data_IF_050687943630
#
_entry.id   IF_050687943630
#
_cell.length_a   1.000
_cell.length_b   1.000
_cell.length_c   1.000
_cell.angle_alpha   90.00
_cell.angle_beta   90.00
_cell.angle_gamma   90.00
#
_symmetry.space_group_name_H-M   'P 1'
#
loop_
_entity.id
_entity.type
_entity.pdbx_description
1 polymer ?
#
# COMPACT_ATOMS: atom_id res chain seq x y z
N UNK A 1 -43.13 -23.99 6.64
CA UNK A 1 -41.84 -24.18 5.58
C UNK A 1 -41.80 -22.53 5.20
N UNK A 2 -40.51 -22.00 5.50
CA UNK A 2 -40.19 -20.45 5.29
C UNK A 2 -39.04 -20.38 3.98
N UNK A 3 -39.71 -19.29 3.49
CA UNK A 3 -38.88 -19.45 2.40
C UNK A 3 -37.45 -18.43 2.70
N UNK A 4 -36.40 -19.38 2.53
CA UNK A 4 -34.74 -18.98 3.02
C UNK A 4 -34.55 -17.67 1.97
N UNK A 5 -35.09 -16.26 1.82
CA UNK A 5 -34.00 -15.30 0.46
C UNK A 5 -32.93 -15.66 0.57
N UNK A 6 -32.36 -15.40 -1.01
CA UNK A 6 -31.07 -15.48 -1.07
C UNK A 6 -30.29 -14.22 -0.80
N UNK A 7 -29.84 -13.76 0.45
CA UNK A 7 -28.97 -12.81 1.09
C UNK A 7 -27.72 -12.93 0.15
N UNK A 8 -27.85 -11.73 -1.00
CA UNK A 8 -26.50 -11.80 -1.64
C UNK A 8 -25.53 -10.63 -0.71
N UNK A 9 -24.66 -12.07 -0.42
CA UNK A 9 -23.57 -11.93 0.21
C UNK A 9 -22.36 -11.09 -0.49
N UNK A 10 -22.55 -9.24 -0.56
CA UNK A 10 -21.51 -9.06 -0.53
C UNK A 10 -19.97 -8.96 -0.50
N UNK A 11 -19.70 -9.29 -1.04
CA UNK A 11 -18.04 -9.60 -1.10
C UNK A 11 -17.52 -8.85 -0.61
N UNK A 12 -16.49 -8.92 1.07
CA UNK A 12 -15.90 -8.04 1.59
C UNK A 12 -14.69 -7.41 0.66
N UNK A 13 -14.49 -6.57 0.60
CA UNK A 13 -13.20 -6.08 -0.23
C UNK A 13 -11.86 -5.29 1.28
N UNK A 14 -11.01 -5.90 0.58
CA UNK A 14 -10.05 -5.33 1.60
C UNK A 14 -9.60 -4.25 1.49
N UNK A 15 -9.57 -2.97 1.21
CA UNK A 15 -9.87 -1.80 1.39
C UNK A 15 -10.82 -1.16 2.06
N UNK A 16 -12.24 -1.86 2.18
CA UNK A 16 -13.28 -1.68 3.41
C UNK A 16 -13.04 -2.19 4.57
N UNK A 17 -12.03 -3.57 4.10
CA UNK A 17 -11.56 -3.69 5.53
C UNK A 17 -10.67 -2.76 6.50
N UNK A 18 -9.65 -2.67 5.70
CA UNK A 18 -8.76 -2.11 6.37
C UNK A 18 -9.10 -0.30 6.49
N UNK A 19 -9.89 -0.02 5.75
CA UNK A 19 -10.55 1.39 6.21
C UNK A 19 -11.24 1.37 7.41
N UNK A 20 -11.88 0.49 7.52
CA UNK A 20 -13.29 0.08 9.27
C UNK A 20 -11.98 -0.12 10.65
N UNK A 21 -10.77 -0.64 10.19
CA UNK A 21 -9.61 -0.60 11.25
C UNK A 21 -9.46 0.54 11.50
N UNK A 22 -8.87 1.46 10.48
CA UNK A 22 -7.94 2.77 9.94
C UNK A 22 -8.86 3.65 10.96
N UNK A 23 -10.31 4.11 11.23
CA UNK A 23 -11.19 4.31 11.61
C UNK A 23 -11.01 4.65 13.04
N UNK A 24 -10.98 3.26 13.99
CA UNK A 24 -10.65 2.89 15.28
C UNK A 24 -9.10 2.97 15.33
N UNK A 25 -7.90 3.70 14.18
CA UNK A 25 -6.93 3.95 14.62
C UNK A 25 -5.95 2.54 14.66
N UNK A 26 -6.56 1.79 14.48
CA UNK A 26 -5.60 0.33 14.50
C UNK A 26 -5.25 0.00 12.82
N UNK A 27 -3.83 -0.77 12.90
CA UNK A 27 -3.41 -1.00 11.81
C UNK A 27 -3.71 -2.05 11.22
N UNK A 28 -3.95 -3.02 10.18
CA UNK A 28 -4.11 -4.81 10.45
C UNK A 28 -3.18 -5.18 9.50
N UNK A 29 -2.24 -6.25 9.75
CA UNK A 29 -1.88 -7.75 9.10
C UNK A 29 -2.21 -7.86 8.06
N UNK A 30 -1.80 -7.97 6.51
CA UNK A 30 -2.47 -8.59 5.57
C UNK A 30 -3.39 -10.19 5.63
N UNK A 31 -2.67 -10.66 6.56
CA UNK A 31 -3.14 -12.15 6.57
C UNK A 31 -4.24 -12.02 7.81
N UNK A 32 -4.11 -11.13 8.41
CA UNK A 32 -5.71 -10.63 9.35
C UNK A 32 -6.86 -10.77 8.05
N UNK A 33 -6.56 -9.61 7.42
CA UNK A 33 -7.47 -8.83 6.16
C UNK A 33 -7.59 -10.10 5.13
N UNK A 34 -6.87 -11.55 5.20
CA UNK A 34 -7.14 -12.23 3.98
C UNK A 34 -8.25 -13.35 5.34
N UNK A 35 -7.48 -13.63 6.32
CA UNK A 35 -8.63 -14.26 7.17
C UNK A 35 -10.32 -13.99 7.19
N UNK A 36 -10.53 -12.52 7.11
CA UNK A 36 -11.33 -11.55 7.05
C UNK A 36 -12.63 -12.12 5.71
N UNK A 37 -11.77 -11.82 4.95
CA UNK A 37 -11.94 -11.42 3.44
C UNK A 37 -12.78 -13.46 3.42
N UNK A 38 -11.96 -14.49 4.33
CA UNK A 38 -12.37 -15.89 3.95
C UNK A 38 -13.57 -16.46 4.69
N UNK A 39 -13.56 -15.89 5.76
CA UNK A 39 -14.75 -16.14 6.63
C UNK A 39 -15.81 -15.23 6.15
N UNK A 40 -15.95 -14.12 5.41
CA UNK A 40 -16.75 -13.64 4.80
C UNK A 40 -18.10 -12.66 5.64
N UNK A 41 -17.89 -12.55 6.71
CA UNK A 41 -18.44 -12.03 7.83
C UNK A 41 -18.53 -10.41 8.13
N UNK A 42 -19.43 -9.47 7.89
CA UNK A 42 -19.36 -8.02 8.27
C UNK A 42 -18.89 -7.98 9.48
N UNK A 43 -19.78 -8.56 10.56
CA UNK A 43 -19.90 -8.74 12.18
C UNK A 43 -18.39 -9.04 12.45
N UNK A 44 -17.85 -9.49 12.51
CA UNK A 44 -15.77 -10.05 12.24
C UNK A 44 -15.17 -9.19 13.25
N UNK A 45 -15.32 -8.35 12.12
CA UNK A 45 -14.92 -6.86 11.92
C UNK A 45 -14.85 -5.88 13.50
N UNK A 46 -16.01 -5.80 14.02
CA UNK A 46 -16.43 -5.52 15.06
C UNK A 46 -16.17 -5.84 16.50
N UNK A 47 -16.35 -7.55 16.23
CA UNK A 47 -15.97 -8.06 17.02
C UNK A 47 -14.47 -8.36 17.39
N UNK A 48 -13.48 -8.39 16.42
CA UNK A 48 -12.19 -8.43 16.71
C UNK A 48 -11.94 -6.83 17.12
N UNK A 49 -12.64 -5.63 17.22
CA UNK A 49 -11.71 -4.62 17.51
C UNK A 49 -12.62 -4.25 19.12
N UNK A 50 -13.66 -5.06 19.33
CA UNK A 50 -14.22 -4.98 20.58
C UNK A 50 -13.66 -5.77 21.87
N UNK A 51 -12.71 -7.09 20.74
CA UNK A 51 -12.08 -7.95 21.85
C UNK A 51 -9.99 -7.70 21.85
N UNK A 52 -9.89 -6.56 21.11
CA UNK A 52 -8.29 -6.17 21.34
C UNK A 52 -8.12 -5.06 22.54
N UNK A 53 -6.64 -5.32 23.17
CA UNK A 53 -6.41 -4.48 23.96
C UNK A 53 -6.83 -3.12 23.54
N UNK A 54 -6.61 -2.03 24.20
CA UNK A 54 -6.31 -0.68 24.59
C UNK A 54 -4.77 0.02 23.66
N UNK A 55 -4.22 -1.00 24.08
CA UNK A 55 -2.87 -0.34 23.50
C UNK A 55 -1.93 -1.35 22.40
N UNK A 56 -2.94 -1.93 21.61
CA UNK A 56 -3.11 -2.50 20.54
C UNK A 56 -2.53 -1.37 19.12
N UNK A 57 -1.21 -1.70 18.57
CA UNK A 57 -1.49 -0.70 17.07
C UNK A 57 -1.63 -1.59 16.26
N UNK A 58 -1.32 -3.08 15.91
CA UNK A 58 -1.64 -3.56 14.82
C UNK A 58 -2.18 -4.92 15.26
N UNK A 59 -3.01 -5.27 14.36
CA UNK A 59 -4.12 -6.62 14.58
C UNK A 59 -3.40 -7.16 14.02
N UNK A 60 -2.75 -8.52 14.18
CA UNK A 60 -1.91 -9.72 13.82
C UNK A 60 -3.21 -11.49 13.83
N UNK A 61 -2.36 -12.43 13.14
CA UNK A 61 -3.54 -13.64 13.15
C UNK A 61 -3.55 -13.59 14.62
N UNK A 62 -2.81 -13.31 15.83
CA UNK A 62 -2.82 -13.84 17.26
C UNK A 62 -3.93 -12.91 17.61
N UNK A 63 -4.62 -12.32 17.50
CA UNK A 63 -5.88 -11.49 17.85
C UNK A 63 -7.14 -12.15 17.01
N UNK A 64 -6.91 -13.21 16.35
CA UNK A 64 -8.18 -13.68 15.65
C UNK A 64 -8.62 -15.04 16.11
N UNK A 65 -9.95 -15.19 16.35
CA UNK A 65 -10.92 -16.42 17.38
C UNK A 65 -10.30 -17.68 16.73
N UNK A 66 -9.75 -18.54 17.63
CA UNK A 66 -9.17 -19.79 16.76
C UNK A 66 -7.67 -19.93 16.14
N UNK A 67 -7.45 -18.39 16.15
CA UNK A 67 -5.85 -18.35 15.99
C UNK A 67 -4.56 -19.74 16.76
N UNK A 68 -4.55 -20.81 16.30
CA UNK A 68 -3.51 -21.04 17.30
C UNK A 68 -2.16 -20.61 16.59
N UNK A 69 -0.92 -20.57 17.21
CA UNK A 69 0.53 -19.93 16.64
C UNK A 69 0.95 -21.50 16.43
N UNK A 70 1.00 -21.84 14.74
CA UNK A 70 1.64 -22.78 14.35
C UNK A 70 3.22 -22.60 14.06
N UNK A 71 4.08 -23.34 14.57
CA UNK A 71 5.14 -22.44 14.24
C UNK A 71 5.89 -23.66 13.06
N UNK A 72 5.25 -22.91 11.86
CA UNK A 72 5.55 -23.97 10.75
C UNK A 72 7.08 -24.11 10.14
N UNK A 73 8.05 -23.09 10.49
CA UNK A 73 9.00 -23.01 10.69
C UNK A 73 9.99 -22.45 9.53
N UNK A 74 8.43 -22.30 8.36
CA UNK A 74 8.84 -21.99 6.36
C UNK A 74 8.62 -20.05 6.76
N UNK A 75 9.98 -19.78 6.98
CA UNK A 75 10.02 -18.20 7.02
C UNK A 75 9.83 -17.85 5.67
N UNK A 76 8.87 -17.21 5.58
CA UNK A 76 8.38 -16.53 3.76
C UNK A 76 8.49 -17.27 2.64
N UNK A 77 7.27 -17.98 2.31
CA UNK A 77 7.07 -18.45 0.89
C UNK A 77 6.29 -17.52 0.36
N UNK A 78 7.50 -16.90 -0.79
CA UNK A 78 7.60 -16.33 -1.66
C UNK A 78 7.11 -14.55 -1.40
N UNK A 79 7.80 -13.83 -2.25
CA UNK A 79 7.47 -12.51 -2.18
C UNK A 79 5.98 -12.11 -2.37
N UNK A 80 5.11 -12.26 -1.41
CA UNK A 80 3.70 -11.91 -1.44
C UNK A 80 3.03 -10.92 -2.25
N UNK A 81 1.86 -11.58 -3.39
CA UNK A 81 1.38 -10.09 -4.00
C UNK A 81 0.97 -9.50 -2.86
N UNK A 82 1.71 -7.84 -3.49
CA UNK A 82 1.43 -6.90 -2.49
C UNK A 82 0.46 -6.25 -3.10
N UNK A 83 -1.04 -6.40 -2.77
CA UNK A 83 -2.32 -5.68 -2.78
C UNK A 83 -1.66 -4.05 -2.39
N UNK A 84 -1.29 -3.00 -2.97
CA UNK A 84 -1.11 -1.76 -2.79
C UNK A 84 -2.55 -1.00 -2.59
N UNK A 85 -2.83 -0.90 -2.17
CA UNK A 85 -4.53 0.18 -1.36
C UNK A 85 -3.94 1.29 -1.39
N UNK A 86 -4.71 2.14 -1.99
CA UNK A 86 -4.32 3.16 -2.57
C UNK A 86 -5.13 4.17 -1.08
N UNK A 87 -4.43 4.96 -0.38
CA UNK A 87 -4.89 5.76 0.84
C UNK A 87 -6.55 6.40 0.53
N UNK A 88 -7.52 6.87 1.70
CA UNK A 88 -7.99 7.53 1.54
C UNK A 88 -7.78 8.97 1.16
N UNK A 89 -8.42 9.78 0.11
CA UNK A 89 -8.81 10.70 -0.09
C UNK A 89 -8.83 11.62 0.70
N UNK A 90 -7.97 12.70 1.18
CA UNK A 90 -8.17 13.56 2.17
C UNK A 90 -7.66 13.05 3.53
N UNK A 91 -6.88 11.95 3.82
CA UNK A 91 -6.21 10.95 4.56
C UNK A 91 -5.04 12.19 5.28
N UNK A 92 -4.86 12.40 3.85
CA UNK A 92 -2.93 13.59 4.10
C UNK A 92 -3.22 14.80 4.03
N UNK A 93 -2.57 15.49 4.96
CA UNK A 93 -2.99 16.87 5.24
C UNK A 93 -2.53 17.34 3.38
N UNK A 94 -2.50 18.80 2.75
CA UNK A 94 -1.81 19.13 1.59
C UNK A 94 -0.60 19.79 2.29
N UNK A 95 0.64 19.22 1.55
CA UNK A 95 1.50 20.37 1.85
C UNK A 95 0.69 21.73 2.17
N UNK A 96 1.73 22.67 3.10
CA UNK A 96 1.03 23.83 3.18
C UNK A 96 0.66 24.82 1.98
N UNK A 97 2.34 25.08 1.67
CA UNK A 97 2.34 26.25 0.24
C UNK A 97 3.31 25.44 -0.83
N UNK A 98 3.40 25.98 -2.03
CA UNK A 98 3.67 25.73 -2.98
C UNK A 98 5.36 25.06 -2.81
N UNK A 99 5.96 26.03 -2.02
CA UNK A 99 7.26 25.16 -1.61
C UNK A 99 7.55 24.08 -1.10
N UNK A 100 6.76 23.79 -0.22
CA UNK A 100 6.54 22.43 0.12
C UNK A 100 6.74 21.39 -0.54
N UNK A 101 6.28 21.66 -1.56
CA UNK A 101 5.66 20.55 -2.58
C UNK A 101 6.93 20.70 -3.69
N UNK A 102 8.05 21.98 -3.87
CA UNK A 102 8.74 21.55 -4.52
C UNK A 102 9.97 21.16 -3.54
N UNK A 103 10.28 21.05 -2.00
CA UNK A 103 11.18 20.55 -1.67
C UNK A 103 11.16 18.68 -1.19
N UNK A 104 9.50 18.07 -1.27
CA UNK A 104 8.83 17.19 -1.17
C UNK A 104 9.41 16.45 -2.23
N UNK A 105 9.01 17.01 -3.91
CA UNK A 105 9.51 16.52 -5.27
C UNK A 105 10.84 16.14 -5.15
N UNK A 106 11.83 17.73 -4.72
CA UNK A 106 12.94 17.34 -4.84
C UNK A 106 13.72 15.89 -3.82
N UNK A 107 13.02 16.07 -2.81
CA UNK A 107 13.73 14.73 -1.52
C UNK A 107 13.13 13.75 -2.27
N UNK A 108 12.06 13.12 -2.76
CA UNK A 108 11.57 11.84 -2.99
C UNK A 108 12.57 11.58 -4.57
N UNK A 109 12.56 12.95 -5.60
CA UNK A 109 13.72 12.65 -6.37
C UNK A 109 14.90 11.99 -5.89
N UNK A 110 15.75 12.50 -4.99
CA UNK A 110 16.90 12.41 -4.83
C UNK A 110 17.03 11.22 -4.09
N UNK A 111 16.20 10.76 -2.91
CA UNK A 111 16.23 9.28 -2.63
C UNK A 111 15.93 8.08 -3.72
N UNK A 112 15.09 8.12 -4.64
CA UNK A 112 14.87 7.29 -5.30
C UNK A 112 16.23 7.20 -6.62
N UNK A 113 16.50 8.75 -6.98
CA UNK A 113 18.16 8.35 -7.85
C UNK A 113 19.06 7.74 -7.17
N UNK A 114 19.14 8.53 -6.10
CA UNK A 114 20.31 7.25 -5.81
C UNK A 114 20.15 6.14 -4.85
N UNK A 115 18.99 5.59 -4.64
CA UNK A 115 18.96 3.89 -5.14
C UNK A 115 18.85 3.20 -6.23
N UNK A 116 18.56 4.21 -7.27
CA UNK A 116 19.14 3.78 -8.78
C UNK A 116 20.61 3.80 -9.27
N UNK A 117 20.95 5.19 -8.61
CA UNK A 117 22.16 5.28 -9.51
C UNK A 117 23.60 4.76 -9.63
N UNK A 118 23.13 3.26 -8.66
CA UNK A 118 24.21 2.04 -8.93
C UNK A 118 23.76 0.73 -9.54
N UNK A 119 22.77 1.34 -10.44
CA UNK A 119 22.33 -0.01 -11.26
C UNK A 119 22.06 1.17 -12.88
N UNK A 120 22.25 2.61 -13.02
CA UNK A 120 22.05 2.62 -14.29
C UNK A 120 22.81 4.62 -13.96
N UNK A 121 23.88 4.94 -15.40
CA UNK A 121 24.21 5.82 -14.99
C UNK A 121 23.38 7.28 -16.05
N UNK A 122 22.30 7.77 -15.07
CA UNK A 122 21.86 8.78 -15.65
C UNK A 122 22.36 10.35 -15.98
N UNK A 123 21.73 10.53 -16.84
CA UNK A 123 22.24 12.03 -17.66
C UNK A 123 20.94 13.05 -16.71
N UNK A 124 21.49 14.41 -16.57
CA UNK A 124 20.91 15.21 -16.16
C UNK A 124 19.55 15.98 -17.16
N UNK A 125 18.54 16.07 -17.54
CA UNK A 125 17.91 16.24 -18.76
C UNK A 125 18.16 17.67 -19.56
N UNK A 126 18.95 18.09 -18.50
CA UNK A 126 19.65 19.33 -19.17
C UNK A 126 20.45 19.23 -20.27
N UNK A 127 21.23 18.29 -19.51
CA UNK A 127 22.08 17.90 -20.62
C UNK A 127 21.84 17.39 -22.19
N UNK A 128 20.55 17.06 -22.52
CA UNK A 128 20.01 16.67 -23.71
C UNK A 128 20.02 17.79 -24.51
N UNK A 129 19.51 18.86 -23.84
CA UNK A 129 19.71 19.60 -24.98
C UNK A 129 20.84 20.99 -25.32
N UNK A 130 21.86 20.57 -24.27
CA UNK A 130 23.44 21.07 -24.33
C UNK A 130 24.38 20.53 -25.01
N UNK A 131 24.36 19.04 -25.28
CA UNK A 131 25.14 18.21 -25.50
C UNK A 131 24.48 17.41 -26.97
N UNK A 132 25.20 17.59 -28.12
CA UNK A 132 24.72 16.93 -29.31
C UNK A 132 24.58 15.67 -29.03
N UNK A 133 25.67 14.75 -28.69
CA UNK A 133 26.20 13.79 -28.69
C UNK A 133 24.96 12.65 -28.30
N UNK A 134 24.31 12.62 -27.38
CA UNK A 134 22.90 12.33 -26.76
C UNK A 134 21.87 12.06 -27.78
N UNK A 135 22.12 13.05 -28.82
CA UNK A 135 21.07 12.72 -29.97
C UNK A 135 21.46 11.64 -30.71
N UNK A 136 22.41 10.95 -31.15
CA UNK A 136 23.45 9.96 -31.80
C UNK A 136 23.53 8.55 -30.76
N UNK A 137 23.36 8.92 -29.32
CA UNK A 137 24.04 7.71 -28.61
C UNK A 137 22.80 7.50 -27.74
N UNK A 138 23.15 5.97 -27.45
CA UNK A 138 22.12 5.54 -26.44
C UNK A 138 22.04 6.27 -24.74
N UNK A 139 21.48 6.34 -24.16
CA UNK A 139 21.64 7.23 -23.20
C UNK A 139 20.43 7.17 -21.79
N UNK A 140 20.84 7.12 -20.88
CA UNK A 140 19.74 6.83 -19.49
C UNK A 140 18.87 8.04 -19.07
N UNK A 141 18.01 8.28 -18.31
CA UNK A 141 17.85 9.62 -17.59
C UNK A 141 16.68 9.03 -16.39
N UNK A 142 16.83 9.49 -15.04
CA UNK A 142 16.05 9.34 -14.34
C UNK A 142 14.99 10.48 -13.53
N UNK A 143 13.88 10.39 -13.35
CA UNK A 143 13.06 11.62 -13.33
C UNK A 143 11.82 11.02 -12.82
N UNK A 144 11.06 12.44 -12.30
CA UNK A 144 9.36 11.88 -11.89
C UNK A 144 8.24 11.68 -13.16
N UNK A 145 7.41 10.66 -12.94
CA UNK A 145 6.43 10.58 -14.53
C UNK A 145 5.34 11.48 -13.60
N UNK A 146 5.21 12.60 -14.34
CA UNK A 146 3.81 13.29 -14.21
C UNK A 146 2.72 12.67 -14.64
N UNK A 147 2.91 12.29 -15.93
CA UNK A 147 1.55 11.63 -17.05
C UNK A 147 1.85 10.63 -17.32
N UNK A 148 1.50 9.17 -17.50
CA UNK A 148 2.21 8.20 -18.38
C UNK A 148 1.04 8.13 -19.93
N UNK A 149 1.19 8.61 -20.78
CA UNK A 149 0.03 7.86 -22.02
C UNK A 149 0.46 6.49 -22.47
N UNK A 150 -0.20 5.65 -22.67
CA UNK A 150 -0.36 4.44 -24.05
C UNK A 150 -0.48 4.77 -25.45
N UNK A 151 0.34 4.72 -26.34
CA UNK A 151 -0.52 5.11 -27.25
C UNK A 151 0.09 3.87 -28.68
#
# INVERSE_FOLDING_TARGET
MCPCKPTGGRILNAATIVERFLETKLQVHPDVVRYIREQNDDGLIDRIISAIPQDCLVVSLRHMPGSAPVRDGVRFLSDPLLEVISGRKGSSRPAGKVEDYVSYFHDRYSRLSGMVRGRCSPIPIEALKRNPRYRSEEFAVTGMVVEARST
#
